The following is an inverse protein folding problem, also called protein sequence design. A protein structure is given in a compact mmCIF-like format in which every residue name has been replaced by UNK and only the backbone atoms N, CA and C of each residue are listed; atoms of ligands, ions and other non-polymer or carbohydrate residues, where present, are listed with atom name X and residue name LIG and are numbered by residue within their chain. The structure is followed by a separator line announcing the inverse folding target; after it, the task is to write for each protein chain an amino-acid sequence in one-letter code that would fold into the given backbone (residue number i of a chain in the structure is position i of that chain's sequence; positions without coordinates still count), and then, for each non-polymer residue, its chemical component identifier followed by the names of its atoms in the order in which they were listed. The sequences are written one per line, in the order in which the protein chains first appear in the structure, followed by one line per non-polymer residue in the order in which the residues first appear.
data_IF_145884978829
#
_entry.id   IF_145884978829
#
_cell.length_a   1.000
_cell.length_b   1.000
_cell.length_c   1.000
_cell.angle_alpha   90.00
_cell.angle_beta   90.00
_cell.angle_gamma   90.00
#
_symmetry.space_group_name_H-M   'P 1'
#
loop_
_entity.id
_entity.type
_entity.pdbx_description
1 polymer ?
#
# COMPACT_ATOMS: atom_id res chain seq x y z
N UNK A 1 -15.99 -6.71 50.71
CA UNK A 1 -16.36 -5.71 49.95
C UNK A 1 -15.84 -6.77 48.49
N UNK A 2 -15.92 -7.38 47.83
CA UNK A 2 -15.22 -7.78 46.08
C UNK A 2 -15.22 -6.80 45.19
N UNK A 3 -14.50 -5.79 44.96
CA UNK A 3 -14.49 -5.05 43.71
C UNK A 3 -14.63 -6.21 42.38
N UNK A 4 -15.58 -6.45 41.94
CA UNK A 4 -16.27 -7.02 40.56
C UNK A 4 -14.91 -6.75 39.71
N UNK A 5 -13.66 -7.09 39.32
CA UNK A 5 -13.09 -6.48 38.14
C UNK A 5 -13.80 -6.77 36.83
N UNK A 6 -14.42 -6.13 36.12
CA UNK A 6 -14.89 -6.42 34.60
C UNK A 6 -13.80 -6.34 33.89
N UNK A 7 -13.55 -7.27 33.47
CA UNK A 7 -12.30 -7.44 32.00
C UNK A 7 -12.93 -7.22 31.45
N UNK A 8 -13.37 -6.26 30.56
CA UNK A 8 -13.71 -5.75 29.04
C UNK A 8 -12.41 -6.48 28.26
N UNK A 9 -13.33 -7.34 27.90
CA UNK A 9 -11.98 -7.93 26.26
C UNK A 9 -12.25 -7.12 25.63
N UNK A 10 -11.31 -6.32 24.68
CA UNK A 10 -11.24 -6.02 24.13
C UNK A 10 -11.43 -6.78 22.48
N UNK A 11 -12.86 -6.55 22.06
CA UNK A 11 -13.29 -6.95 21.06
C UNK A 11 -12.14 -6.95 19.67
N UNK A 12 -11.26 -7.83 19.24
CA UNK A 12 -10.43 -8.24 18.24
C UNK A 12 -11.51 -7.23 16.72
N UNK A 13 -10.48 -6.36 15.94
CA UNK A 13 -10.80 -5.54 14.88
C UNK A 13 -10.69 -6.88 13.49
N UNK A 14 -10.57 -7.58 14.15
CA UNK A 14 -10.19 -8.98 12.96
C UNK A 14 -11.49 -10.26 13.42
N UNK A 15 -12.50 -9.91 12.45
CA UNK A 15 -13.28 -11.59 12.54
C UNK A 15 -12.99 -12.36 11.39
N UNK A 16 -13.41 -13.65 11.58
CA UNK A 16 -13.16 -14.56 10.73
C UNK A 16 -14.43 -15.50 10.03
N UNK A 17 -14.71 -15.40 9.13
CA UNK A 17 -15.74 -16.06 8.17
C UNK A 17 -15.23 -17.11 7.51
N UNK A 18 -16.02 -17.92 6.75
CA UNK A 18 -15.81 -19.27 6.20
C UNK A 18 -14.46 -18.96 5.26
N UNK A 19 -15.24 -18.02 4.49
CA UNK A 19 -14.57 -17.95 3.38
C UNK A 19 -13.85 -16.46 3.23
N UNK A 20 -13.65 -15.56 4.11
CA UNK A 20 -12.91 -14.27 4.06
C UNK A 20 -12.55 -14.08 5.93
N UNK A 21 -11.23 -12.76 5.71
CA UNK A 21 -11.51 -12.60 6.89
C UNK A 21 -11.93 -10.87 6.55
N UNK A 22 -12.68 -10.53 8.12
CA UNK A 22 -13.07 -8.88 7.94
C UNK A 22 -12.13 -8.09 9.02
N UNK A 23 -12.08 -6.58 8.28
CA UNK A 23 -11.43 -5.88 9.88
C UNK A 23 -12.16 -5.05 9.91
N UNK A 24 -12.68 -4.83 11.32
CA UNK A 24 -13.46 -3.65 11.42
C UNK A 24 -12.88 -2.21 11.67
N UNK A 25 -13.05 -1.53 10.96
CA UNK A 25 -12.17 -0.04 10.94
C UNK A 25 -12.47 0.58 12.08
N UNK A 26 -13.99 0.80 12.70
CA UNK A 26 -14.32 1.89 13.80
C UNK A 26 -13.47 1.47 15.16
N UNK A 27 -13.41 -0.07 14.98
CA UNK A 27 -12.55 -0.39 16.53
C UNK A 27 -10.40 -0.34 15.98
N UNK A 28 -10.06 -0.14 15.18
CA UNK A 28 -8.66 -0.47 14.78
C UNK A 28 -8.41 1.53 15.36
N UNK A 29 -8.18 2.00 16.32
CA UNK A 29 -7.99 3.01 16.72
C UNK A 29 -6.59 3.67 16.02
N UNK A 30 -5.46 3.36 16.23
CA UNK A 30 -4.08 2.79 15.48
C UNK A 30 -4.41 3.65 13.68
N UNK A 31 -5.08 2.77 13.35
CA UNK A 31 -5.45 3.62 11.56
C UNK A 31 -6.21 4.49 11.49
N UNK A 32 -7.08 5.27 12.31
CA UNK A 32 -8.01 6.12 12.01
C UNK A 32 -7.43 7.15 11.08
N UNK A 33 -6.17 7.65 11.14
CA UNK A 33 -5.74 9.14 10.61
C UNK A 33 -4.73 8.69 9.47
N UNK A 34 -4.80 7.19 9.01
CA UNK A 34 -4.12 6.76 7.95
C UNK A 34 -5.25 6.61 6.73
N UNK A 35 -4.39 5.44 5.80
CA UNK A 35 -5.34 4.92 4.60
C UNK A 35 -5.84 3.69 5.03
N UNK A 36 -6.26 3.02 3.88
CA UNK A 36 -6.28 1.70 3.86
C UNK A 36 -5.22 0.49 4.22
N UNK A 37 -4.04 1.20 3.44
CA UNK A 37 -2.73 0.50 3.84
C UNK A 37 -2.10 0.48 5.20
N UNK A 38 -2.59 1.61 5.98
CA UNK A 38 -2.09 1.52 7.52
C UNK A 38 -2.92 0.70 8.12
N UNK A 39 -4.53 0.73 8.12
CA UNK A 39 -5.02 -0.37 8.83
C UNK A 39 -4.61 -1.83 7.86
N UNK A 40 -4.91 -2.00 7.04
CA UNK A 40 -4.21 -3.64 6.41
C UNK A 40 -2.38 -3.97 7.35
N UNK A 41 -1.49 -2.96 7.52
CA UNK A 41 -0.39 -3.23 8.37
C UNK A 41 -0.45 -4.24 9.64
N UNK A 42 -2.02 -3.60 10.44
CA UNK A 42 -2.09 -4.30 11.57
C UNK A 42 -3.02 -5.44 11.45
N UNK A 43 -3.05 -6.21 10.29
CA UNK A 43 -4.04 -7.60 9.97
C UNK A 43 -2.49 -8.89 9.99
N UNK A 44 -2.41 -9.41 10.56
CA UNK A 44 -1.72 -11.07 10.57
C UNK A 44 -2.06 -11.56 8.94
N UNK A 45 -0.98 -11.81 7.90
CA UNK A 45 -1.08 -12.08 6.95
C UNK A 45 -0.73 -10.99 5.71
N UNK A 46 -0.64 -9.66 6.42
CA UNK A 46 -0.46 -9.22 5.20
C UNK A 46 0.78 -8.73 5.37
N UNK A 47 1.46 -8.08 4.91
CA UNK A 47 2.93 -7.35 4.90
C UNK A 47 3.29 -6.17 4.18
N UNK A 48 3.87 -5.32 4.65
CA UNK A 48 4.02 -3.84 3.93
C UNK A 48 5.38 -3.69 4.12
N UNK A 49 6.02 -3.19 2.96
CA UNK A 49 7.20 -2.77 2.72
C UNK A 49 7.95 -1.57 2.79
N UNK A 50 9.01 -1.04 3.06
CA UNK A 50 8.98 0.50 3.24
C UNK A 50 8.27 1.39 2.58
N UNK A 51 8.61 1.22 1.32
CA UNK A 51 7.62 1.96 0.22
C UNK A 51 5.81 1.74 0.37
N UNK A 52 5.36 1.49 1.43
CA UNK A 52 4.21 1.24 1.81
C UNK A 52 3.11 0.28 0.84
N UNK A 53 3.96 -0.53 -0.16
CA UNK A 53 3.39 -1.49 -0.93
C UNK A 53 2.51 -3.00 -0.11
N UNK A 54 1.86 -2.63 -0.23
CA UNK A 54 0.85 -4.13 0.70
C UNK A 54 1.44 -5.75 -0.24
N UNK A 55 1.11 -7.06 0.41
CA UNK A 55 1.45 -8.27 -0.29
C UNK A 55 0.82 -8.79 0.62
N UNK A 56 -0.22 -9.61 0.00
CA UNK A 56 -1.12 -10.76 0.68
C UNK A 56 -0.09 -12.15 0.45
N UNK A 57 -0.21 -12.89 1.25
CA UNK A 57 0.74 -13.90 1.57
C UNK A 57 2.18 -14.32 0.34
N UNK A 58 2.51 -12.97 0.51
CA UNK A 58 4.04 -12.45 -0.40
C UNK A 58 4.06 -12.49 -2.01
N UNK A 59 2.66 -12.05 -2.08
CA UNK A 59 2.54 -11.64 -3.70
C UNK A 59 1.75 -10.19 -3.02
N UNK A 60 1.92 -9.46 -4.67
CA UNK A 60 1.39 -8.07 -4.79
C UNK A 60 0.45 -8.28 -5.66
N UNK A 61 0.43 -9.42 -5.82
CA UNK A 61 -0.73 -10.06 -7.17
C UNK A 61 -1.99 -10.19 -6.62
N UNK A 62 -2.96 -9.26 -6.40
CA UNK A 62 -4.29 -9.07 -5.27
C UNK A 62 -5.04 -8.29 -6.25
N UNK A 63 -6.43 -8.44 -6.15
CA UNK A 63 -7.42 -7.64 -6.63
C UNK A 63 -7.91 -6.54 -5.66
N UNK A 64 -7.86 -5.71 -5.62
CA UNK A 64 -8.83 -4.67 -4.96
C UNK A 64 -10.39 -4.33 -5.72
N UNK A 65 -11.66 -4.44 -4.66
CA UNK A 65 -12.70 -4.23 -5.17
C UNK A 65 -12.97 -2.97 -3.90
N UNK A 66 -13.77 -1.70 -4.42
CA UNK A 66 -14.41 -0.66 -3.81
C UNK A 66 -15.77 -1.29 -4.01
N UNK A 67 -16.31 -1.33 -2.75
CA UNK A 67 -17.98 -2.12 -2.74
C UNK A 67 -17.96 -3.55 -3.71
N UNK A 68 -17.27 -3.85 -3.21
CA UNK A 68 -17.71 -5.22 -4.49
C UNK A 68 -17.32 -4.71 -6.21
N UNK A 69 -16.68 -3.68 -6.58
CA UNK A 69 -16.35 -3.67 -8.14
C UNK A 69 -15.13 -3.17 -7.77
N UNK A 70 -14.41 -3.84 -9.30
CA UNK A 70 -13.02 -3.91 -9.44
C UNK A 70 -12.49 -2.32 -9.47
N UNK A 71 -11.16 -1.57 -8.88
CA UNK A 71 -10.59 -0.64 -8.98
C UNK A 71 -10.15 -0.33 -10.16
N UNK A 72 -10.43 0.47 -11.18
CA UNK A 72 -9.44 1.08 -12.35
C UNK A 72 -8.16 1.25 -11.87
N UNK A 73 -7.30 1.68 -10.43
CA UNK A 73 -6.42 1.86 -10.35
C UNK A 73 -5.38 0.96 -9.94
N UNK A 74 -4.28 1.01 -10.53
CA UNK A 74 -3.32 -0.51 -9.57
C UNK A 74 -3.78 -0.67 -7.91
N UNK A 75 -3.48 -1.92 -7.69
CA UNK A 75 -4.29 -2.39 -5.88
C UNK A 75 -3.41 -1.64 -5.24
N UNK A 76 -1.79 -1.15 -4.97
CA UNK A 76 -1.55 -0.70 -4.39
C UNK A 76 -1.61 0.65 -4.19
N UNK A 77 -1.93 1.40 -5.45
CA UNK A 77 -2.00 2.88 -5.83
C UNK A 77 -3.39 3.06 -4.96
N UNK A 78 -4.70 2.04 -5.37
CA UNK A 78 -5.81 2.02 -4.91
C UNK A 78 -5.88 2.44 -3.30
N UNK A 79 -5.09 1.28 -2.77
CA UNK A 79 -5.09 1.09 -1.46
C UNK A 79 -4.72 2.58 -0.62
N UNK A 80 -3.83 3.31 -1.18
CA UNK A 80 -2.98 4.74 -0.80
C UNK A 80 -3.88 5.58 -0.88
N UNK A 81 -5.10 5.32 -1.45
CA UNK A 81 -6.03 6.45 -1.97
C UNK A 81 -6.82 6.88 -1.00
N UNK A 82 -7.57 5.38 -0.33
CA UNK A 82 -8.59 5.52 0.07
C UNK A 82 -7.90 5.40 2.02
N UNK A 83 -8.79 6.52 2.36
CA UNK A 83 -8.67 7.25 3.42
C UNK A 83 -9.58 6.47 5.15
N UNK A 84 -8.67 5.83 5.56
CA UNK A 84 -9.02 4.94 6.73
C UNK A 84 -10.54 5.68 7.44
N UNK A 85 -10.65 6.58 7.73
CA UNK A 85 -12.06 7.36 7.89
C UNK A 85 -13.20 6.85 7.27
N UNK A 86 -12.73 6.71 6.19
CA UNK A 86 -14.21 6.44 5.04
C UNK A 86 -14.55 4.87 4.98
N UNK A 87 -13.38 4.24 5.15
CA UNK A 87 -13.80 2.57 5.65
C UNK A 87 -14.29 2.40 6.44
N UNK A 88 -15.74 1.62 6.31
CA UNK A 88 -16.45 0.67 7.15
C UNK A 88 -15.62 -0.32 7.88
N UNK A 89 -15.79 -1.18 6.76
CA UNK A 89 -14.93 -2.69 7.39
C UNK A 89 -14.05 -2.71 5.73
N UNK A 90 -12.75 -4.05 5.90
CA UNK A 90 -12.06 -4.42 4.81
C UNK A 90 -11.97 -6.20 4.99
N UNK A 91 -12.90 -6.36 3.44
CA UNK A 91 -12.88 -7.84 3.59
C UNK A 91 -11.34 -8.39 2.90
N UNK A 92 -11.05 -9.78 3.19
CA UNK A 92 -9.75 -10.30 2.98
C UNK A 92 -10.39 -11.58 2.54
N UNK A 93 -10.22 -11.66 1.34
CA UNK A 93 -10.62 -13.06 0.85
C UNK A 93 -9.57 -13.39 -0.05
N UNK A 94 -8.77 -14.72 0.73
CA UNK A 94 -8.21 -15.53 -0.17
C UNK A 94 -8.17 -16.81 -0.83
N UNK A 95 -9.42 -16.99 -0.93
CA UNK A 95 -10.17 -18.37 -1.85
C UNK A 95 -11.27 -17.56 -2.89
N UNK A 96 -10.89 -17.13 -3.49
CA UNK A 96 -11.91 -16.17 -4.28
C UNK A 96 -12.51 -16.71 -5.67
N UNK A 97 -13.71 -17.01 -5.34
CA UNK A 97 -14.78 -17.90 -6.47
C UNK A 97 -14.46 -17.38 -7.79
N UNK A 98 -14.72 -18.18 -8.78
CA UNK A 98 -14.81 -18.65 -10.08
C UNK A 98 -15.34 -17.06 -11.00
N UNK A 99 -15.91 -16.35 -10.23
CA UNK A 99 -16.17 -15.09 -10.40
C UNK A 99 -15.80 -13.62 -10.50
N UNK A 100 -14.76 -14.23 -9.30
CA UNK A 100 -13.29 -12.98 -9.93
C UNK A 100 -12.61 -13.58 -10.84
N UNK A 101 -12.41 -12.83 -11.55
CA UNK A 101 -11.53 -13.43 -13.35
C UNK A 101 -10.21 -13.93 -12.42
N UNK A 102 -9.38 -14.65 -12.51
CA UNK A 102 -7.97 -15.02 -12.03
C UNK A 102 -6.77 -14.08 -12.15
N UNK A 103 -7.68 -12.73 -12.19
CA UNK A 103 -6.13 -11.67 -12.61
C UNK A 103 -5.43 -11.56 -11.06
N UNK A 104 -5.95 -11.74 -9.94
CA UNK A 104 -5.19 -12.08 -8.69
C UNK A 104 -4.80 -13.31 -7.78
N UNK A 105 -3.94 -13.77 -8.56
CA UNK A 105 -3.32 -14.97 -7.86
C UNK A 105 -3.16 -15.09 -6.65
N UNK A 106 -3.26 -14.34 -5.62
CA UNK A 106 -2.53 -13.69 -3.97
C UNK A 106 -4.26 -14.23 -3.57
N UNK A 107 -5.31 -13.37 -3.90
CA UNK A 107 -6.86 -12.84 -3.28
C UNK A 107 -7.04 -11.79 -3.33
N UNK A 108 -8.46 -11.26 -3.10
CA UNK A 108 -9.18 -10.18 -3.29
C UNK A 108 -8.94 -9.20 -2.06
N UNK A 109 -8.90 -8.57 -1.88
CA UNK A 109 -9.32 -7.21 -0.56
C UNK A 109 -9.84 -6.03 -0.65
N UNK A 110 -11.57 -6.45 -0.53
CA UNK A 110 -12.29 -5.68 -0.97
C UNK A 110 -12.42 -4.70 0.34
N UNK A 111 -12.31 -3.54 -0.09
CA UNK A 111 -12.90 -2.53 0.86
C UNK A 111 -14.72 -1.64 0.81
N UNK A 112 -15.06 -1.92 1.97
CA UNK A 112 -16.45 -1.92 2.41
C UNK A 112 -16.77 -0.10 2.73
N UNK A 113 -16.65 0.60 2.41
CA UNK A 113 -17.01 2.22 2.47
C UNK A 113 -18.08 2.36 3.36
N UNK A 114 -18.08 3.33 4.27
CA UNK A 114 -19.38 3.59 5.62
C UNK A 114 -20.45 4.65 4.16
N UNK A 115 -21.67 3.62 4.51
CA UNK A 115 -22.75 4.10 3.51
C UNK A 115 -23.18 5.25 3.77
N UNK A 116 -23.28 5.80 4.96
CA UNK A 116 -23.19 7.43 5.25
C UNK A 116 -22.02 8.33 5.15
N UNK A 117 -21.47 8.44 3.73
CA UNK A 117 -20.59 9.12 3.18
C UNK A 117 -21.54 10.76 2.77
N UNK A 118 -21.71 11.38 3.69
CA UNK A 118 -22.05 12.76 3.56
C UNK A 118 -20.88 13.40 2.50
N UNK A 119 -21.35 14.41 1.27
CA UNK A 119 -20.91 15.22 0.66
C UNK A 119 -19.89 16.02 1.81
N UNK A 120 -18.87 15.42 1.11
CA UNK A 120 -17.18 16.24 1.66
C UNK A 120 -15.99 15.76 1.28
N UNK A 121 -15.19 16.59 1.72
CA UNK A 121 -13.67 16.82 0.82
C UNK A 121 -12.67 15.82 1.83
N UNK A 122 -11.87 15.28 1.47
CA UNK A 122 -10.90 14.56 2.42
C UNK A 122 -9.62 14.43 1.70
N UNK A 123 -8.62 14.93 2.27
CA UNK A 123 -7.20 14.97 1.92
C UNK A 123 -5.95 14.10 2.63
N UNK A 124 -5.10 13.39 1.82
CA UNK A 124 -3.98 13.47 2.29
C UNK A 124 -2.50 13.58 2.06
N UNK A 125 -1.49 13.92 2.38
CA UNK A 125 -0.20 14.67 2.12
C UNK A 125 0.67 13.94 3.16
N UNK A 126 1.46 13.34 2.31
CA UNK A 126 2.32 12.53 2.75
C UNK A 126 4.20 13.40 2.52
N UNK A 127 4.78 13.57 3.14
CA UNK A 127 6.13 14.01 2.88
C UNK A 127 7.17 12.92 4.00
N UNK A 128 8.50 12.20 2.77
CA UNK A 128 9.37 11.53 2.97
C UNK A 128 10.71 12.13 2.57
N UNK A 129 11.68 11.98 3.52
CA UNK A 129 12.84 12.21 3.91
C UNK A 129 13.94 10.99 4.13
N UNK A 130 14.74 10.79 3.60
CA UNK A 130 15.84 9.49 3.75
C UNK A 130 17.33 10.61 3.69
N UNK A 131 18.61 9.22 3.99
CA UNK A 131 19.64 9.35 3.66
C UNK A 131 20.26 9.26 2.35
N UNK A 132 21.39 9.92 1.58
CA UNK A 132 21.80 10.27 0.75
C UNK A 132 20.80 10.64 -0.54
N UNK A 133 20.60 11.73 0.17
CA UNK A 133 19.79 12.97 -0.50
C UNK A 133 18.21 12.45 -1.44
N UNK A 134 17.37 11.31 -0.69
CA UNK A 134 16.62 10.77 -0.80
C UNK A 134 15.25 11.54 -0.04
N UNK A 135 14.18 12.19 -0.88
CA UNK A 135 13.56 12.84 -0.34
C UNK A 135 11.96 12.63 -1.39
N UNK A 136 10.58 12.92 -0.99
CA UNK A 136 9.81 12.74 -1.86
C UNK A 136 8.17 13.18 -0.98
N UNK A 137 7.05 13.07 -2.08
CA UNK A 137 5.85 13.18 -0.99
C UNK A 137 5.05 12.62 -2.15
N UNK A 138 3.60 12.51 -1.55
CA UNK A 138 2.17 12.61 -2.26
C UNK A 138 1.12 13.15 -1.71
N UNK A 139 0.30 13.79 -2.22
CA UNK A 139 -1.07 14.20 -2.30
C UNK A 139 -1.94 13.73 -2.87
N UNK A 140 -3.13 13.64 -1.61
CA UNK A 140 -4.44 12.89 -2.45
C UNK A 140 -5.35 13.85 -2.27
N UNK A 141 -6.60 14.31 -2.70
CA UNK A 141 -7.22 14.68 -2.90
C UNK A 141 -8.83 14.02 -3.13
N UNK A 142 -9.82 14.00 -2.58
CA UNK A 142 -10.89 13.31 -2.81
C UNK A 142 -12.17 13.98 -2.37
N UNK A 143 -12.58 14.18 -3.58
CA UNK A 143 -14.38 15.26 -2.62
C UNK A 143 -15.56 13.70 -3.34
N UNK A 144 -15.87 13.86 -2.48
CA UNK A 144 -17.29 13.55 -3.06
C UNK A 144 -19.08 14.33 -2.84
N UNK A 145 -19.73 14.22 -3.66
CA UNK A 145 -20.72 15.36 -4.29
C UNK A 145 -21.50 14.11 -4.93
N UNK A 146 -22.87 13.95 -3.53
CA UNK A 146 -23.97 12.94 -4.00
C UNK A 146 -23.40 11.58 -4.08
N UNK A 147 -23.36 11.52 -5.73
CA UNK A 147 -23.23 9.73 -6.21
C UNK A 147 -21.40 9.98 -6.91
N UNK A 148 -20.92 10.93 -7.07
CA UNK A 148 -20.14 11.30 -7.68
C UNK A 148 -18.55 11.50 -6.45
N UNK A 149 -17.17 10.44 -6.62
CA UNK A 149 -16.30 11.08 -5.93
C UNK A 149 -15.63 11.22 -7.26
N UNK A 150 -14.81 12.24 -6.97
CA UNK A 150 -13.48 13.28 -7.45
C UNK A 150 -12.59 12.76 -6.95
N UNK A 151 -11.05 12.53 -7.78
CA UNK A 151 -10.31 12.29 -6.83
C UNK A 151 -8.80 12.44 -7.99
N UNK A 152 -8.42 13.19 -7.39
CA UNK A 152 -6.66 13.95 -7.70
C UNK A 152 -5.95 13.17 -6.89
N UNK A 153 -4.61 12.73 -7.20
CA UNK A 153 -3.68 12.20 -6.78
C UNK A 153 -2.57 12.54 -7.48
N UNK A 154 -1.55 12.84 -6.81
CA UNK A 154 0.08 13.00 -7.29
C UNK A 154 1.31 12.87 -5.88
N UNK A 155 2.45 12.39 -6.84
CA UNK A 155 3.41 11.69 -6.42
C UNK A 155 5.05 12.15 -7.12
N UNK A 156 5.60 12.37 -6.15
CA UNK A 156 6.99 12.58 -6.52
C UNK A 156 8.11 11.89 -5.52
N UNK A 157 8.86 11.39 -6.37
CA UNK A 157 10.19 10.76 -5.20
C UNK A 157 11.68 11.06 -5.91
N UNK A 158 12.53 11.38 -5.42
CA UNK A 158 13.48 11.83 -5.98
C UNK A 158 14.84 10.28 -5.05
N UNK A 159 15.35 9.82 -5.16
CA UNK A 159 16.33 8.54 -4.87
C UNK A 159 17.79 8.65 -5.58
N UNK A 160 18.98 9.30 -4.29
CA UNK A 160 20.18 9.23 -4.98
C UNK A 160 20.65 7.67 -4.03
N UNK A 161 21.26 6.90 -4.91
CA UNK A 161 21.80 5.87 -4.29
C UNK A 161 23.27 5.68 -5.00
N UNK A 162 24.54 6.06 -4.12
CA UNK A 162 25.82 6.12 -4.29
C UNK A 162 25.94 4.83 -4.20
N UNK A 163 27.07 4.23 -5.02
CA UNK A 163 27.68 2.75 -4.86
C UNK A 163 29.00 2.86 -5.32
N UNK A 164 29.65 1.97 -5.03
CA UNK A 164 31.22 1.85 -5.67
C UNK A 164 31.43 0.46 -6.60
N UNK A 165 31.79 0.01 -7.53
CA UNK A 165 32.34 -0.48 -8.25
C UNK A 165 33.94 -1.25 -7.95
N UNK A 166 33.99 -1.86 -8.34
CA UNK A 166 35.33 -2.57 -8.64
C UNK A 166 35.03 -3.72 -9.14
N UNK A 167 35.69 -3.85 -10.37
CA UNK A 167 35.79 -5.17 -10.90
C UNK A 167 37.13 -5.53 -11.41
N UNK A 168 37.70 -7.08 -11.52
CA UNK A 168 39.13 -7.35 -11.98
C UNK A 168 38.84 -7.75 -13.18
N UNK A 169 39.72 -7.90 -14.41
CA UNK A 169 39.68 -8.40 -15.30
C UNK A 169 41.17 -9.16 -15.82
N UNK A 170 40.97 -10.66 -15.71
CA UNK A 170 42.32 -11.29 -16.39
C UNK A 170 42.64 -11.76 -17.49
N UNK A 171 43.37 -11.22 -18.39
CA UNK A 171 43.38 -11.70 -19.65
C UNK A 171 44.95 -12.60 -20.06
N UNK A 172 44.78 -13.88 -19.93
CA UNK A 172 45.43 -15.13 -20.54
C UNK A 172 45.84 -14.30 -22.12
N UNK A 173 46.96 -13.92 -22.35
CA UNK A 173 47.70 -13.50 -23.83
C UNK A 173 49.39 -13.96 -23.90
N UNK A 174 49.34 -15.02 -24.68
CA UNK A 174 50.71 -15.69 -24.86
C UNK A 174 51.03 -15.88 -23.46
N UNK A 175 51.64 -16.92 -22.85
CA UNK A 175 51.83 -16.84 -21.23
C UNK A 175 51.50 -15.54 -20.42
N UNK A 176 51.12 -14.64 -20.63
CA UNK A 176 51.24 -13.32 -20.05
C UNK A 176 50.05 -13.07 -18.96
N UNK A 177 49.30 -13.00 -18.05
CA UNK A 177 48.31 -12.54 -17.60
C UNK A 177 48.47 -11.29 -17.41
N UNK A 178 47.58 -10.29 -18.19
CA UNK A 178 47.27 -8.76 -18.04
C UNK A 178 45.83 -8.99 -17.20
N UNK A 179 46.25 -7.99 -16.06
CA UNK A 179 44.71 -7.90 -15.09
C UNK A 179 44.33 -6.59 -15.04
N UNK A 180 43.64 -6.00 -15.55
CA UNK A 180 42.58 -4.57 -15.17
C UNK A 180 41.74 -4.49 -13.81
N UNK A 181 42.43 -3.84 -13.44
CA UNK A 181 41.42 -3.29 -11.79
C UNK A 181 40.59 -2.34 -11.95
N UNK A 182 39.22 -2.14 -12.33
CA UNK A 182 38.71 -0.91 -12.37
C UNK A 182 38.06 -0.74 -10.99
N UNK A 183 38.17 0.22 -10.70
CA UNK A 183 37.42 0.56 -9.34
C UNK A 183 37.24 2.54 -9.44
N UNK A 184 35.90 2.40 -9.08
CA UNK A 184 35.07 3.56 -9.03
C UNK A 184 33.99 3.93 -8.51
N UNK A 185 33.51 5.06 -8.42
CA UNK A 185 32.49 4.97 -7.80
C UNK A 185 31.03 5.66 -8.48
N UNK A 186 29.63 4.80 -8.44
CA UNK A 186 28.45 4.60 -9.19
C UNK A 186 27.33 5.55 -8.49
N UNK A 187 26.79 6.69 -8.28
CA UNK A 187 25.73 7.20 -8.75
C UNK A 187 24.51 7.04 -9.35
N UNK A 188 23.62 6.45 -9.09
CA UNK A 188 22.11 5.66 -9.70
C UNK A 188 20.69 7.16 -9.18
N UNK A 189 20.43 8.42 -9.81
CA UNK A 189 19.72 8.98 -9.67
C UNK A 189 17.98 8.76 -10.01
N UNK A 190 17.34 8.68 -9.23
CA UNK A 190 16.33 8.15 -9.68
C UNK A 190 14.84 9.22 -9.63
N UNK A 191 14.18 9.90 -10.63
CA UNK A 191 13.18 11.09 -10.30
C UNK A 191 11.83 10.02 -10.79
N UNK A 192 11.03 9.63 -9.83
CA UNK A 192 9.47 9.24 -10.45
C UNK A 192 8.74 10.44 -9.78
N UNK A 193 7.46 10.87 -10.73
CA UNK A 193 6.35 11.47 -10.69
C UNK A 193 5.27 10.86 -11.18
N UNK A 194 4.24 11.21 -10.58
CA UNK A 194 2.75 10.73 -11.37
C UNK A 194 1.93 11.45 -10.99
N UNK A 195 1.11 11.81 -11.84
CA UNK A 195 -0.35 12.82 -11.27
C UNK A 195 -1.40 11.67 -12.11
N UNK A 196 -2.75 11.45 -11.46
CA UNK A 196 -3.79 10.68 -11.74
C UNK A 196 -4.61 11.48 -11.15
N UNK A 197 -6.14 11.27 -12.26
CA UNK A 197 -7.57 11.30 -11.63
C UNK A 197 -8.10 10.74 -12.22
N UNK A 198 -9.75 10.24 -11.05
CA UNK A 198 -10.52 9.63 -11.20
C UNK A 198 -12.04 10.24 -11.08
N UNK A 199 -12.90 9.65 -11.13
CA UNK A 199 -14.44 9.76 -11.42
C UNK A 199 -15.26 8.34 -11.00
N UNK A 200 -15.31 8.77 -9.84
CA UNK A 200 -16.16 7.78 -9.67
C UNK A 200 -17.96 7.43 -9.56
N UNK A 201 -18.30 6.50 -9.49
CA UNK A 201 -20.00 6.72 -9.21
C UNK A 201 -20.72 5.90 -8.72
#
# INVERSE_FOLDING_TARGET
IVNEVEVTALKSSVRYELDKKIVDVDKNIAAANGTAVDILATVPSIQTNIDGDVSLRGSTGFLVLINGRPSVLDANDALRQIPANTIDNIEIITNPSARYDAGGTAGIINIITKKKSNDGTSGILNIRGGTFNSYGGDATLSIKKKKFTYTIAGNYRHNERPGRYKSTLSTLLNDTTVSTLNDGKKERIFNNYNVKGSIEF
#
